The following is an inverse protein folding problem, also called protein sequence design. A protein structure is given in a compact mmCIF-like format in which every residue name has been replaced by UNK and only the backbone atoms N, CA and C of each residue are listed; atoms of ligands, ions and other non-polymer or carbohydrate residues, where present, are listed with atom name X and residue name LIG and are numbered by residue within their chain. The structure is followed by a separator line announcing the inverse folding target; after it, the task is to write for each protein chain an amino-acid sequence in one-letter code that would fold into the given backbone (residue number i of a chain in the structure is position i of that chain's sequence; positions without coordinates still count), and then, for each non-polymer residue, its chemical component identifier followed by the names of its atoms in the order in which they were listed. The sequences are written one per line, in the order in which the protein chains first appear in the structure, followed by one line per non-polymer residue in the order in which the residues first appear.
data_IF_453304404514
#
_entry.id   IF_453304404514
#
_cell.length_a   1.000
_cell.length_b   1.000
_cell.length_c   1.000
_cell.angle_alpha   90.00
_cell.angle_beta   90.00
_cell.angle_gamma   90.00
#
_symmetry.space_group_name_H-M   'P 1'
#
loop_
_entity.id
_entity.type
_entity.pdbx_description
1 polymer ?
#
# COMPACT_ATOMS: atom_id res chain seq x y z
N UNK A 1 -26.22 3.82 -37.96
CA UNK A 1 -26.72 4.82 -37.57
C UNK A 1 -27.65 5.01 -36.59
N UNK A 2 -27.32 5.44 -35.12
CA UNK A 2 -27.74 5.47 -34.04
C UNK A 2 -28.63 6.87 -33.99
N UNK A 3 -30.09 6.44 -33.79
CA UNK A 3 -31.33 7.24 -34.23
C UNK A 3 -31.07 8.30 -33.09
N UNK A 4 -31.22 9.69 -33.13
CA UNK A 4 -30.97 10.32 -32.46
C UNK A 4 -31.66 10.71 -30.61
N UNK A 5 -32.88 9.96 -30.87
CA UNK A 5 -33.37 9.54 -29.91
C UNK A 5 -32.46 9.40 -28.69
N UNK A 6 -31.41 7.75 -29.38
CA UNK A 6 -31.09 7.24 -28.08
C UNK A 6 -29.68 8.23 -27.60
N UNK A 7 -29.13 8.99 -28.35
CA UNK A 7 -27.96 10.23 -27.74
C UNK A 7 -28.39 10.93 -27.04
N UNK A 8 -29.71 11.44 -26.98
CA UNK A 8 -30.29 12.38 -25.84
C UNK A 8 -30.72 11.20 -24.36
N UNK A 9 -31.16 10.25 -24.55
CA UNK A 9 -31.38 9.47 -23.27
C UNK A 9 -29.99 9.30 -22.55
N UNK A 10 -28.83 8.88 -23.28
CA UNK A 10 -27.61 8.48 -22.88
C UNK A 10 -26.99 9.66 -22.41
N UNK A 11 -27.06 11.11 -22.98
CA UNK A 11 -26.96 12.05 -22.04
C UNK A 11 -27.46 12.90 -20.73
N UNK A 12 -28.70 12.40 -20.81
CA UNK A 12 -29.74 12.58 -19.50
C UNK A 12 -29.33 11.42 -18.89
N UNK A 13 -28.97 10.16 -18.80
CA UNK A 13 -28.07 9.24 -17.87
C UNK A 13 -26.93 9.73 -17.86
N UNK A 14 -25.92 10.45 -18.08
CA UNK A 14 -24.84 11.01 -17.76
C UNK A 14 -25.14 11.58 -17.09
N UNK A 15 -26.01 12.67 -17.09
CA UNK A 15 -25.73 14.14 -16.00
C UNK A 15 -26.52 13.76 -14.93
N UNK A 16 -27.18 12.34 -15.11
CA UNK A 16 -27.80 12.19 -13.24
C UNK A 16 -27.01 11.53 -12.69
N UNK A 17 -25.99 10.70 -13.06
CA UNK A 17 -24.86 9.86 -12.14
C UNK A 17 -23.65 10.90 -11.82
N UNK A 18 -23.69 11.66 -12.60
CA UNK A 18 -22.36 13.11 -12.51
C UNK A 18 -23.11 14.25 -10.89
N UNK A 19 -24.91 14.39 -11.24
CA UNK A 19 -25.06 15.22 -9.98
C UNK A 19 -25.25 14.31 -8.52
N UNK A 20 -25.40 12.78 -8.62
CA UNK A 20 -25.50 11.80 -7.51
C UNK A 20 -24.39 11.66 -6.89
N UNK A 21 -23.04 12.36 -7.21
CA UNK A 21 -21.67 12.21 -7.02
C UNK A 21 -21.21 13.50 -5.86
N UNK A 22 -22.11 14.26 -6.26
CA UNK A 22 -21.92 15.95 -5.53
C UNK A 22 -22.35 16.19 -3.92
N UNK A 23 -23.11 14.90 -3.46
CA UNK A 23 -23.18 14.66 -2.17
C UNK A 23 -23.28 14.39 -1.07
N UNK A 24 -21.70 13.63 -1.43
CA UNK A 24 -21.42 12.94 -0.58
C UNK A 24 -19.77 13.44 0.01
N UNK A 25 -19.78 14.80 0.57
CA UNK A 25 -19.38 15.68 1.45
C UNK A 25 -19.52 16.85 2.49
N UNK A 26 -19.97 15.78 3.68
CA UNK A 26 -20.77 16.18 4.60
C UNK A 26 -20.13 15.36 6.00
N UNK A 27 -19.15 15.97 6.92
CA UNK A 27 -19.27 15.33 8.43
C UNK A 27 -17.93 14.89 8.68
N UNK A 28 -16.61 15.64 9.12
CA UNK A 28 -15.50 15.79 9.84
C UNK A 28 -16.10 16.30 11.11
N UNK A 29 -16.84 15.14 12.02
CA UNK A 29 -16.64 15.05 12.75
C UNK A 29 -15.78 15.00 13.76
N UNK A 30 -15.19 16.03 14.31
CA UNK A 30 -14.52 16.02 15.26
C UNK A 30 -14.30 15.18 16.80
N UNK A 31 -13.75 14.15 16.85
CA UNK A 31 -13.67 13.13 17.88
C UNK A 31 -13.00 14.08 19.16
N UNK A 32 -13.78 14.38 20.35
CA UNK A 32 -13.25 14.79 21.56
C UNK A 32 -12.66 13.76 21.91
N UNK A 33 -11.84 14.00 21.85
CA UNK A 33 -10.69 13.19 22.85
C UNK A 33 -11.04 12.84 24.36
N UNK A 34 -11.68 11.19 24.41
CA UNK A 34 -12.07 10.63 26.02
C UNK A 34 -10.47 9.84 26.27
N UNK A 35 -10.58 10.48 27.51
CA UNK A 35 -9.27 10.13 28.39
C UNK A 35 -10.02 8.48 28.52
N UNK A 36 -9.56 7.32 28.30
CA UNK A 36 -10.14 6.50 29.03
C UNK A 36 -9.08 5.49 29.52
N UNK A 37 -8.43 5.41 30.89
CA UNK A 37 -7.62 4.25 31.28
C UNK A 37 -8.30 3.11 31.10
N UNK A 38 -8.12 2.58 30.03
CA UNK A 38 -8.20 1.01 30.51
C UNK A 38 -6.88 0.32 30.29
N UNK A 39 -6.63 0.04 31.28
CA UNK A 39 -5.83 -1.35 32.31
C UNK A 39 -5.27 -2.53 31.33
N UNK A 40 -3.72 -2.65 31.03
CA UNK A 40 -2.99 -3.36 30.12
C UNK A 40 -3.40 -5.04 30.71
N UNK A 41 -3.89 -5.40 29.77
CA UNK A 41 -3.76 -6.81 30.19
C UNK A 41 -4.30 -7.33 28.61
N UNK A 42 -3.26 -7.34 27.27
CA UNK A 42 -2.73 -7.59 26.34
C UNK A 42 -2.03 -7.17 25.50
N UNK A 43 -1.16 -6.75 25.86
CA UNK A 43 0.26 -5.92 24.96
C UNK A 43 1.38 -7.16 24.82
N UNK A 44 1.28 -8.45 25.15
CA UNK A 44 2.28 -9.17 24.57
C UNK A 44 2.45 -10.16 23.24
N UNK A 45 1.27 -10.02 22.42
CA UNK A 45 1.34 -10.45 21.43
C UNK A 45 1.38 -9.54 19.88
N UNK A 46 1.79 -8.60 20.00
CA UNK A 46 2.17 -7.44 18.92
C UNK A 46 3.33 -6.58 19.46
N UNK A 47 4.79 -6.93 20.07
CA UNK A 47 5.83 -6.53 19.74
C UNK A 47 6.17 -6.38 18.40
N UNK A 48 5.14 -5.62 17.87
CA UNK A 48 5.55 -5.18 16.49
C UNK A 48 6.59 -3.84 16.54
N UNK A 49 8.11 -4.60 16.03
CA UNK A 49 9.49 -3.54 16.00
C UNK A 49 9.10 -2.06 16.17
N UNK A 50 8.40 -1.50 16.68
CA UNK A 50 8.34 -0.05 16.33
C UNK A 50 10.23 0.22 15.60
N UNK A 51 9.90 0.76 14.78
CA UNK A 51 11.26 1.10 13.90
C UNK A 51 11.90 2.83 14.30
N UNK A 52 12.94 3.01 15.32
CA UNK A 52 12.90 3.98 15.66
C UNK A 52 13.19 4.96 14.11
N UNK A 53 12.90 6.75 14.57
CA UNK A 53 12.35 7.44 13.56
C UNK A 53 13.54 7.54 12.43
N UNK A 54 14.76 7.21 12.91
CA UNK A 54 15.87 7.05 11.94
C UNK A 54 15.68 5.95 10.86
N UNK A 55 15.50 4.88 11.43
CA UNK A 55 15.43 3.80 11.13
C UNK A 55 14.21 3.81 10.01
N UNK A 56 12.97 4.12 10.30
CA UNK A 56 11.84 4.34 9.35
C UNK A 56 12.45 5.43 8.46
N UNK A 57 13.34 6.56 8.66
CA UNK A 57 13.37 7.16 7.59
C UNK A 57 14.05 6.59 6.42
N UNK A 58 15.27 5.64 6.93
CA UNK A 58 16.26 5.05 6.60
C UNK A 58 15.04 3.85 5.38
N UNK A 59 14.47 3.17 6.16
CA UNK A 59 13.20 2.18 5.19
C UNK A 59 12.65 2.85 4.23
N UNK A 60 11.88 4.38 4.57
CA UNK A 60 11.29 5.09 3.12
C UNK A 60 11.83 5.69 1.98
N UNK A 61 13.13 5.48 2.69
CA UNK A 61 14.14 6.43 1.44
C UNK A 61 14.69 5.06 0.42
N UNK A 62 14.81 4.00 0.81
CA UNK A 62 15.19 2.70 0.34
C UNK A 62 14.27 2.07 0.05
N UNK A 63 12.89 2.15 0.13
CA UNK A 63 11.50 1.70 -0.77
C UNK A 63 11.50 2.28 -1.82
N UNK A 64 11.10 3.86 -1.47
CA UNK A 64 10.92 4.85 -2.33
C UNK A 64 12.17 4.87 -3.85
N UNK A 65 12.89 4.44 -3.32
CA UNK A 65 14.42 4.42 -4.56
C UNK A 65 14.03 3.18 -4.92
N UNK A 66 13.76 2.14 -4.32
CA UNK A 66 13.80 0.90 -5.36
C UNK A 66 12.28 0.85 -5.95
N UNK A 67 11.21 1.54 -5.50
CA UNK A 67 10.02 1.97 -6.67
C UNK A 67 10.50 2.37 -7.70
N UNK A 68 10.94 3.21 -7.56
CA UNK A 68 11.93 4.45 -8.67
C UNK A 68 13.03 3.49 -9.60
N UNK A 69 13.13 2.96 -9.21
CA UNK A 69 14.41 1.81 -9.94
C UNK A 69 13.47 0.67 -10.96
N UNK A 70 12.73 0.33 -9.75
CA UNK A 70 11.82 -0.77 -10.60
C UNK A 70 10.59 -0.12 -11.90
N UNK A 71 10.50 1.55 -12.17
CA UNK A 71 9.94 2.27 -12.71
C UNK A 71 10.64 2.83 -13.82
N UNK A 72 12.30 2.84 -14.08
CA UNK A 72 13.04 2.47 -14.65
C UNK A 72 13.66 1.24 -15.20
N UNK A 73 12.87 0.52 -14.91
CA UNK A 73 12.84 -1.41 -15.18
C UNK A 73 14.97 -1.66 -14.74
N UNK A 74 15.25 -0.93 -13.96
CA UNK A 74 16.61 -1.09 -13.12
C UNK A 74 16.01 -2.31 -12.49
N UNK A 75 15.78 -3.79 -12.59
CA UNK A 75 15.47 -4.46 -11.53
C UNK A 75 16.58 -5.17 -10.25
N UNK A 76 17.66 -5.45 -10.84
CA UNK A 76 18.47 -5.47 -10.12
C UNK A 76 19.31 -4.62 -8.75
N UNK A 77 18.86 -3.51 -9.37
CA UNK A 77 19.35 -2.26 -8.66
C UNK A 77 17.68 -2.29 -7.73
N UNK A 78 16.93 -2.47 -7.68
CA UNK A 78 15.23 -2.19 -7.30
C UNK A 78 15.75 -3.55 -6.46
N UNK A 79 15.86 -4.90 -6.89
CA UNK A 79 15.97 -5.74 -5.78
C UNK A 79 16.77 -5.52 -4.54
N UNK A 80 18.05 -5.20 -4.80
CA UNK A 80 18.80 -4.86 -3.76
C UNK A 80 18.97 -3.93 -2.98
N UNK A 81 18.25 -2.57 -3.13
CA UNK A 81 17.16 -1.50 -2.17
C UNK A 81 16.01 -2.42 -1.54
N UNK A 82 15.37 -3.06 -1.96
CA UNK A 82 14.22 -4.25 -1.48
C UNK A 82 14.81 -5.21 -0.04
N UNK A 83 16.24 -5.67 -0.70
CA UNK A 83 17.10 -6.21 0.66
C UNK A 83 17.47 -5.18 1.62
N UNK A 84 18.18 -3.74 1.79
CA UNK A 84 18.23 -2.91 2.29
C UNK A 84 17.03 -2.76 2.90
N UNK A 85 15.66 -2.42 2.62
CA UNK A 85 14.47 -2.00 3.44
C UNK A 85 14.56 -3.67 4.33
N UNK A 86 14.51 -4.71 4.08
CA UNK A 86 14.23 -5.89 4.90
C UNK A 86 15.76 -5.95 6.09
N UNK A 87 16.57 -5.47 5.71
CA UNK A 87 17.36 -5.43 6.77
C UNK A 87 17.13 -4.58 8.00
N UNK A 88 16.68 -3.30 7.79
CA UNK A 88 15.81 -2.49 8.29
C UNK A 88 14.78 -3.02 8.87
N UNK A 89 13.86 -3.57 8.52
CA UNK A 89 12.73 -4.56 8.90
C UNK A 89 12.07 -5.37 8.09
N UNK A 90 12.46 -6.59 8.94
CA UNK A 90 12.38 -7.99 8.03
C UNK A 90 11.37 -8.14 7.77
N UNK A 91 10.09 -8.11 8.72
CA UNK A 91 8.33 -8.06 8.62
C UNK A 91 7.86 -6.80 7.70
N UNK A 92 8.86 -6.32 6.91
CA UNK A 92 7.82 -4.76 6.38
C UNK A 92 6.92 -5.93 5.23
N UNK A 93 6.01 -5.86 5.46
CA UNK A 93 4.86 -6.65 4.72
C UNK A 93 5.33 -5.84 2.43
N UNK A 94 5.48 -4.60 2.84
CA UNK A 94 5.63 -4.15 1.45
C UNK A 94 6.37 -4.54 1.18
N UNK A 95 7.89 -4.33 1.61
CA UNK A 95 9.12 -5.27 1.23
C UNK A 95 8.96 -6.53 0.63
N UNK A 96 9.08 -7.25 1.57
CA UNK A 96 8.64 -9.05 1.26
C UNK A 96 7.37 -9.05 0.00
N UNK A 97 6.44 -8.59 -0.11
CA UNK A 97 6.01 -8.46 -0.81
C UNK A 97 6.28 -8.44 -2.47
N UNK A 98 6.71 -6.79 -2.51
CA UNK A 98 7.85 -6.50 -3.99
C UNK A 98 8.56 -7.63 -4.08
N UNK A 99 9.92 -8.17 -2.90
CA UNK A 99 10.56 -9.48 -3.43
C UNK A 99 10.32 -10.64 -3.85
N UNK A 100 8.94 -10.84 -2.77
CA UNK A 100 8.13 -11.94 -3.65
C UNK A 100 8.20 -12.19 -5.08
N UNK A 101 7.54 -11.07 -5.76
CA UNK A 101 7.64 -10.68 -7.08
C UNK A 101 8.88 -10.78 -8.28
N UNK A 102 9.74 -10.23 -7.55
CA UNK A 102 11.56 -11.02 -8.12
C UNK A 102 11.43 -12.36 -8.20
N UNK A 103 11.32 -12.68 -7.03
CA UNK A 103 11.55 -14.36 -7.27
C UNK A 103 10.40 -15.07 -7.79
N UNK A 104 9.28 -15.49 -8.27
CA UNK A 104 8.35 -15.14 -8.94
C UNK A 104 8.85 -15.13 -10.42
N UNK A 105 9.29 -14.16 -10.88
CA UNK A 105 9.52 -13.48 -12.15
C UNK A 105 11.26 -14.74 -12.57
N UNK A 106 11.92 -14.47 -11.73
CA UNK A 106 13.40 -15.24 -11.83
C UNK A 106 13.59 -16.95 -11.87
N UNK A 107 11.79 -17.89 -11.70
CA UNK A 107 11.52 -18.33 -11.71
C UNK A 107 12.01 -19.47 -10.43
N UNK A 108 12.12 -18.65 -9.08
CA UNK A 108 12.76 -19.17 -7.79
C UNK A 108 11.67 -19.12 -7.00
N UNK A 109 10.41 -19.97 -7.77
CA UNK A 109 9.28 -19.82 -6.74
C UNK A 109 9.34 -20.14 -5.30
N UNK A 110 10.15 -20.80 -4.99
CA UNK A 110 10.19 -21.36 -3.50
C UNK A 110 10.44 -19.97 -2.63
N UNK A 111 11.21 -19.16 -2.56
CA UNK A 111 11.53 -18.56 -2.35
C UNK A 111 10.91 -17.18 -2.65
N UNK A 112 10.02 -17.52 -3.54
CA UNK A 112 8.67 -16.51 -3.82
C UNK A 112 7.40 -16.66 -2.60
N UNK A 113 7.63 -17.73 -2.43
CA UNK A 113 6.67 -18.07 -1.33
C UNK A 113 6.83 -17.86 0.03
N UNK A 114 8.16 -18.30 0.61
CA UNK A 114 8.36 -17.82 1.85
C UNK A 114 8.40 -16.55 2.27
N UNK A 115 8.96 -15.42 1.30
CA UNK A 115 8.27 -14.36 1.23
C UNK A 115 7.11 -13.56 0.70
N UNK A 116 6.08 -14.20 0.63
CA UNK A 116 5.03 -13.75 0.66
C UNK A 116 4.42 -14.30 1.47
N UNK A 117 4.79 -15.33 2.41
CA UNK A 117 3.88 -15.92 3.59
C UNK A 117 4.17 -15.16 4.74
N UNK A 118 5.42 -14.40 4.31
CA UNK A 118 5.72 -13.46 6.03
C UNK A 118 5.71 -12.07 5.47
N UNK A 119 4.96 -11.75 4.19
CA UNK A 119 4.09 -10.41 3.56
C UNK A 119 2.96 -10.35 4.53
#
# INVERSE_FOLDING_TARGET
MLNGENRMKIKIGWLFVTVLMLTSCGGIRSVRTAKTTAKADGASLMKETLLSAEQQRKYDYFFLEAMRMKGKNEYDAAFGLLQHCLDINPTASSALYEISQYYMFLRQVPQGQVALEQA
#
